data_IF_241740011862
#
_entry.id   IF_241740011862
#
_cell.length_a   1.000
_cell.length_b   1.000
_cell.length_c   1.000
_cell.angle_alpha   90.00
_cell.angle_beta   90.00
_cell.angle_gamma   90.00
#
_symmetry.space_group_name_H-M   'P 1'
#
loop_
_entity.id
_entity.type
_entity.pdbx_description
1 polymer ?
#
# COMPACT_ATOMS: atom_id res chain seq x y z
N UNK A 1 8.25 -13.95 4.17
CA UNK A 1 8.18 -15.56 4.91
C UNK A 1 7.53 -15.14 6.11
N UNK A 2 6.61 -14.26 6.43
CA UNK A 2 5.49 -14.18 7.64
C UNK A 2 6.05 -12.87 8.41
N UNK A 3 7.12 -12.64 7.69
CA UNK A 3 7.59 -10.88 8.20
C UNK A 3 7.11 -10.10 7.30
N UNK A 4 6.63 -8.90 7.79
CA UNK A 4 5.72 -7.54 7.07
C UNK A 4 6.80 -7.35 5.98
N UNK A 5 6.74 -7.14 4.54
CA UNK A 5 7.50 -6.56 3.32
C UNK A 5 8.49 -5.35 3.97
N UNK A 6 7.78 -4.29 4.39
CA UNK A 6 8.65 -3.43 5.58
C UNK A 6 9.73 -3.43 6.23
N UNK A 7 9.53 -4.32 6.49
CA UNK A 7 10.34 -4.80 7.67
C UNK A 7 11.43 -5.58 6.82
N UNK A 8 10.79 -6.81 5.75
CA UNK A 8 11.61 -7.90 5.50
C UNK A 8 13.02 -7.26 4.84
N UNK A 9 13.32 -8.12 4.25
CA UNK A 9 14.68 -7.32 3.49
C UNK A 9 15.29 -8.41 2.10
N UNK A 10 14.24 -9.58 1.55
CA UNK A 10 14.32 -10.51 1.28
C UNK A 10 12.84 -10.76 0.73
N UNK A 11 11.74 -10.37 0.20
CA UNK A 11 10.56 -10.32 0.58
C UNK A 11 9.94 -11.61 -0.18
N UNK A 12 10.66 -11.55 -1.66
CA UNK A 12 10.47 -13.33 -2.03
C UNK A 12 11.13 -14.23 -1.74
N UNK A 13 12.16 -14.06 -0.67
CA UNK A 13 12.95 -15.35 -0.10
C UNK A 13 13.67 -16.02 -0.87
N UNK A 14 13.63 -15.64 -2.25
CA UNK A 14 14.98 -16.22 -2.98
C UNK A 14 16.35 -16.18 -2.76
N UNK A 15 16.49 -15.24 -2.00
CA UNK A 15 17.76 -15.30 -1.24
C UNK A 15 18.59 -14.35 -2.29
N UNK A 16 18.29 -13.54 -2.95
CA UNK A 16 18.57 -12.36 -3.26
C UNK A 16 18.39 -10.87 -2.35
N UNK A 17 18.88 -9.98 -1.58
CA UNK A 17 18.43 -8.99 -0.68
C UNK A 17 17.93 -8.12 -1.63
N UNK A 18 16.36 -7.60 -1.68
CA UNK A 18 15.66 -6.68 -2.42
C UNK A 18 16.37 -5.23 -2.88
N UNK A 19 17.30 -4.94 -2.62
CA UNK A 19 18.46 -4.09 -2.53
C UNK A 19 19.01 -4.23 -3.69
N UNK A 20 19.27 -5.55 -4.15
CA UNK A 20 19.96 -6.32 -5.08
C UNK A 20 18.99 -7.27 -6.10
N UNK A 21 18.34 -7.20 -6.14
CA UNK A 21 17.10 -8.31 -6.56
C UNK A 21 16.13 -6.95 -8.02
N UNK A 22 16.19 -7.91 -8.92
CA UNK A 22 15.15 -6.96 -9.83
C UNK A 22 13.99 -7.42 -9.82
N UNK A 23 13.26 -8.40 -8.85
CA UNK A 23 12.16 -9.16 -8.97
C UNK A 23 12.13 -9.10 -7.71
N UNK A 24 11.83 -8.19 -6.83
CA UNK A 24 12.06 -8.18 -5.18
C UNK A 24 10.42 -8.87 -4.76
N UNK A 25 9.38 -8.68 -5.07
CA UNK A 25 8.22 -9.27 -4.95
C UNK A 25 7.79 -10.68 -5.19
N UNK A 26 8.98 -11.11 -6.38
CA UNK A 26 8.67 -12.25 -7.12
C UNK A 26 7.92 -12.77 -7.92
N UNK A 27 6.82 -11.32 -8.46
CA UNK A 27 5.51 -11.37 -9.20
C UNK A 27 6.08 -11.82 -10.72
N UNK A 28 7.34 -11.67 -10.90
CA UNK A 28 7.61 -12.12 -12.20
C UNK A 28 8.41 -11.02 -13.27
N UNK A 29 8.15 -9.93 -12.90
CA UNK A 29 8.00 -8.44 -13.70
C UNK A 29 9.27 -7.68 -13.05
N UNK A 30 10.25 -7.40 -13.54
CA UNK A 30 11.37 -6.54 -13.07
C UNK A 30 10.73 -5.58 -12.43
N UNK A 31 11.35 -4.61 -11.36
CA UNK A 31 10.83 -3.90 -10.38
C UNK A 31 10.93 -2.62 -10.56
N UNK A 32 12.03 -2.32 -12.01
CA UNK A 32 11.37 -1.19 -12.89
C UNK A 32 10.51 -1.33 -14.22
N UNK A 33 9.79 -2.33 -14.27
CA UNK A 33 8.44 -2.74 -15.22
C UNK A 33 6.77 -2.52 -14.50
N UNK A 34 7.23 -2.61 -12.74
CA UNK A 34 5.81 -2.94 -12.56
C UNK A 34 4.75 -1.57 -12.93
N UNK A 35 3.89 -2.36 -12.83
CA UNK A 35 2.24 -1.62 -13.11
C UNK A 35 1.20 -2.25 -12.67
N UNK A 36 1.32 -1.70 -11.27
CA UNK A 36 0.26 -2.32 -10.12
C UNK A 36 -1.41 -1.89 -10.51
N UNK A 37 -1.56 -1.13 -11.18
CA UNK A 37 -2.91 -0.73 -11.71
C UNK A 37 -3.33 -1.69 -13.38
N UNK A 38 -2.24 -1.52 -14.01
CA UNK A 38 -1.90 -2.57 -15.61
C UNK A 38 -2.43 -1.46 -16.21
N UNK A 39 -2.08 -0.17 -16.14
CA UNK A 39 -2.53 0.62 -17.20
C UNK A 39 -1.42 0.81 -18.14
N UNK A 40 -0.45 0.30 -17.77
CA UNK A 40 0.67 -0.02 -19.26
C UNK A 40 1.37 1.05 -18.94
N UNK A 41 1.40 2.33 -17.51
CA UNK A 41 2.92 2.90 -17.79
C UNK A 41 3.51 2.45 -15.99
N UNK A 42 5.05 2.39 -16.19
CA UNK A 42 5.27 2.00 -15.01
C UNK A 42 5.00 2.73 -14.07
N UNK A 43 5.00 2.01 -12.92
CA UNK A 43 5.17 2.77 -11.10
C UNK A 43 6.21 4.34 -10.90
N UNK A 44 7.23 3.58 -11.89
CA UNK A 44 8.12 4.72 -11.17
C UNK A 44 7.99 5.86 -12.19
N UNK A 45 7.23 5.81 -13.10
CA UNK A 45 6.67 7.61 -13.65
C UNK A 45 5.16 7.26 -13.77
N UNK A 46 4.47 6.87 -12.97
CA UNK A 46 2.92 6.83 -12.69
C UNK A 46 2.88 8.26 -12.29
N UNK A 47 1.59 8.48 -12.16
CA UNK A 47 1.15 9.41 -11.41
C UNK A 47 -0.35 9.31 -10.92
N UNK A 48 -0.68 7.91 -10.94
CA UNK A 48 -2.12 7.94 -10.99
C UNK A 48 -2.17 6.39 -11.07
N UNK A 49 -0.97 5.72 -9.69
CA UNK A 49 -1.56 4.59 -9.39
C UNK A 49 -2.69 3.96 -9.17
N UNK A 50 -3.73 3.88 -8.94
CA UNK A 50 -4.71 3.34 -8.61
C UNK A 50 -5.99 3.84 -9.68
N UNK A 51 -5.61 4.64 -11.08
CA UNK A 51 -6.39 4.87 -12.42
C UNK A 51 -7.94 5.41 -11.64
N UNK A 52 -7.36 6.20 -10.68
CA UNK A 52 -8.63 6.70 -10.31
C UNK A 52 -9.30 8.36 -11.14
N UNK A 53 -7.96 8.38 -11.94
CA UNK A 53 -8.23 9.58 -12.67
C UNK A 53 -7.64 11.00 -11.85
N UNK A 54 -7.25 11.15 -10.58
CA UNK A 54 -6.82 12.07 -9.55
C UNK A 54 -5.38 11.54 -9.09
N UNK A 55 -3.90 12.36 -9.88
CA UNK A 55 -3.38 12.21 -9.26
C UNK A 55 -2.64 12.09 -8.05
N UNK A 56 -1.93 11.05 -7.45
CA UNK A 56 -1.65 10.54 -5.91
C UNK A 56 -1.51 11.54 -5.20
N UNK A 57 -0.74 12.85 -6.40
CA UNK A 57 0.03 13.78 -5.23
C UNK A 57 -1.57 14.63 -4.10
N UNK A 58 -2.70 14.53 -5.12
CA UNK A 58 -4.03 15.79 -4.74
C UNK A 58 -4.76 14.30 -4.89
N UNK A 59 -4.59 13.33 -4.39
CA UNK A 59 -5.47 12.86 -3.22
C UNK A 59 -5.75 12.96 -2.32
N UNK A 60 -7.37 13.24 -1.83
CA UNK A 60 -8.04 13.96 -0.31
C UNK A 60 -9.08 12.73 -0.05
N UNK A 61 -9.26 11.82 0.24
CA UNK A 61 -10.02 10.64 0.62
C UNK A 61 -10.87 11.11 1.06
N UNK A 62 -11.07 12.25 2.58
CA UNK A 62 -11.60 12.51 2.98
C UNK A 62 -12.47 13.64 2.62
N UNK A 63 -11.89 14.14 2.03
CA UNK A 63 -12.20 15.48 1.52
C UNK A 63 -12.10 17.04 2.12
N UNK A 64 -11.28 17.10 3.31
CA UNK A 64 -11.29 18.50 3.75
C UNK A 64 -10.55 18.95 3.47
N UNK A 65 -9.76 18.93 2.24
CA UNK A 65 -8.80 19.99 1.80
C UNK A 65 -7.51 19.93 2.09
N UNK A 66 -6.94 18.68 3.33
CA UNK A 66 -5.58 18.65 3.09
C UNK A 66 -5.35 17.35 2.16
N UNK A 67 -3.95 17.45 1.31
CA UNK A 67 -3.80 15.87 0.79
C UNK A 67 -3.12 14.95 1.32
N UNK A 68 -3.72 14.12 1.18
CA UNK A 68 -3.21 12.53 2.14
C UNK A 68 -2.18 12.24 2.28
N UNK A 69 -0.64 12.78 1.25
CA UNK A 69 0.52 13.02 1.43
C UNK A 69 0.85 13.57 2.22
N UNK A 70 -0.16 14.16 2.71
CA UNK A 70 0.54 15.16 4.61
C UNK A 70 -0.86 15.18 5.14
N UNK A 71 -2.18 14.45 5.17
CA UNK A 71 -3.19 14.13 6.10
C UNK A 71 -2.60 12.90 7.03
N UNK A 72 -2.25 13.48 8.27
CA UNK A 72 -2.20 12.02 9.22
C UNK A 72 -3.21 11.52 9.54
N UNK A 73 -4.52 11.37 8.65
CA UNK A 73 -6.23 10.74 9.43
C UNK A 73 -6.90 11.00 7.64
N UNK A 74 -6.62 10.48 6.74
CA UNK A 74 -7.09 9.84 5.36
C UNK A 74 -8.69 9.91 5.12
N UNK A 75 -9.46 9.41 6.32
CA UNK A 75 -10.30 8.75 6.75
C UNK A 75 -11.24 9.43 7.61
N UNK A 76 -10.51 10.80 8.34
CA UNK A 76 -11.33 11.37 9.14
C UNK A 76 -11.89 10.34 10.48
N UNK A 77 -11.33 9.44 10.67
CA UNK A 77 -12.11 8.39 11.58
C UNK A 77 -11.92 8.79 13.18
N UNK A 78 -10.79 10.01 13.24
CA UNK A 78 -10.54 10.25 14.99
C UNK A 78 -9.17 9.57 15.26
N UNK A 79 -8.52 8.76 14.42
CA UNK A 79 -7.07 7.86 14.51
C UNK A 79 -6.36 8.34 13.85
N UNK A 80 -4.67 8.45 13.84
CA UNK A 80 -3.83 8.79 12.74
C UNK A 80 -3.84 7.46 11.88
N UNK A 81 -3.94 7.59 10.61
CA UNK A 81 -3.31 6.41 9.76
C UNK A 81 -2.47 4.84 10.23
N UNK A 82 -1.42 5.44 11.40
CA UNK A 82 -0.52 4.68 12.14
C UNK A 82 -1.34 4.27 12.68
N UNK A 83 -2.07 4.43 12.85
CA UNK A 83 -3.17 3.43 14.00
C UNK A 83 -4.31 3.10 13.50
N UNK A 84 -5.07 3.37 12.22
CA UNK A 84 -5.67 2.92 11.75
C UNK A 84 -6.69 1.09 12.38
N UNK A 85 -8.21 1.44 12.58
CA UNK A 85 -8.44 0.20 13.03
C UNK A 85 -10.22 0.53 12.99
N UNK A 86 -10.20 0.18 11.28
CA UNK A 86 -11.36 -0.16 10.26
C UNK A 86 -12.59 -0.09 10.82
N UNK A 87 -12.57 -1.58 10.82
CA UNK A 87 -13.36 -2.64 12.10
C UNK A 87 -14.15 -2.54 13.12
N UNK A 88 -13.25 -1.66 14.24
CA UNK A 88 -13.00 -1.34 15.11
C UNK A 88 -13.26 -2.82 16.36
N UNK A 89 -12.43 -3.84 16.02
CA UNK A 89 -12.38 -5.19 16.59
C UNK A 89 -11.45 -4.56 18.00
N UNK A 90 -10.35 -3.88 17.55
CA UNK A 90 -9.87 -3.89 18.40
C UNK A 90 -7.98 -4.44 17.77
N UNK A 91 -7.88 -4.69 17.03
CA UNK A 91 -6.42 -5.14 16.56
C UNK A 91 -6.46 -3.68 15.47
N UNK A 92 -5.34 -3.53 14.90
CA UNK A 92 -4.68 -2.46 14.07
C UNK A 92 -4.79 -3.37 12.85
N UNK A 93 -5.28 -2.59 11.64
CA UNK A 93 -5.54 -2.67 10.45
C UNK A 93 -4.09 -3.43 10.05
N UNK A 94 -2.86 -2.89 10.58
CA UNK A 94 -1.46 -3.74 10.33
C UNK A 94 -1.00 -4.70 10.64
N UNK A 95 -2.24 -5.57 11.83
CA UNK A 95 -2.24 -6.90 12.33
C UNK A 95 -3.47 -7.63 12.30
N UNK A 96 -4.22 -6.76 11.53
CA UNK A 96 -5.39 -7.21 10.89
C UNK A 96 -5.93 -8.12 9.54
N UNK A 97 -6.13 -9.40 9.75
CA UNK A 97 -5.92 -10.42 8.64
C UNK A 97 -7.48 -9.52 7.62
N UNK A 98 -8.83 -8.70 8.59
CA UNK A 98 -10.10 -9.00 7.45
C UNK A 98 -10.62 -7.77 8.32
N UNK A 99 -9.87 -6.47 7.87
CA UNK A 99 -10.02 -5.12 8.55
C UNK A 99 -11.38 -3.92 7.88
N UNK A 100 -12.26 -4.90 7.68
CA UNK A 100 -13.75 -4.48 6.91
C UNK A 100 -14.39 -5.21 7.54
N UNK A 101 -14.06 -6.50 8.26
CA UNK A 101 -15.01 -7.84 8.64
C UNK A 101 -16.02 -8.00 7.67
N UNK A 102 -15.58 -8.07 6.41
CA UNK A 102 -16.72 -8.96 5.65
C UNK A 102 -16.40 -10.45 5.35
N UNK A 103 -15.25 -10.56 6.04
CA UNK A 103 -14.96 -12.30 6.07
C UNK A 103 -14.19 -12.74 5.01
N UNK A 104 -13.11 -11.97 4.69
CA UNK A 104 -12.33 -12.34 2.96
C UNK A 104 -11.34 -11.38 3.80
N UNK A 105 -9.96 -11.95 3.86
CA UNK A 105 -9.21 -11.52 4.54
C UNK A 105 -8.32 -10.15 3.51
N UNK A 106 -8.06 -9.17 3.58
CA UNK A 106 -7.61 -7.74 3.09
C UNK A 106 -5.94 -8.14 3.03
#
# INVERSE_FOLDING_TARGET
DGIPDTLDMDDDNDGIPDSMDFDSDGDGSDDLFQDIDKDGVPDSVDDDMNNDGIPDHKQDHDCDGIPDIVDPDDDNDGYFDTKQDSDNDGLLNEWDDDDDNDGIPG
#
